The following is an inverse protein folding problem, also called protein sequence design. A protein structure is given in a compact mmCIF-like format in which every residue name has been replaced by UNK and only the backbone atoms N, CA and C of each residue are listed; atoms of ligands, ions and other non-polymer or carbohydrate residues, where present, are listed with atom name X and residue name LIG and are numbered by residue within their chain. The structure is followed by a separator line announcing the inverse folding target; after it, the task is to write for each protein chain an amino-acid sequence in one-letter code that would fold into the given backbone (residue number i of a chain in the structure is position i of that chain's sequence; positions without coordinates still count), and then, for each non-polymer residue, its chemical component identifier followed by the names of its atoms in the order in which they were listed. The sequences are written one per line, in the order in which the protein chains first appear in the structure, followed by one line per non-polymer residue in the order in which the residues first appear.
data_IF_545579939912
#
_entry.id   IF_545579939912
#
_cell.length_a   1.000
_cell.length_b   1.000
_cell.length_c   1.000
_cell.angle_alpha   90.00
_cell.angle_beta   90.00
_cell.angle_gamma   90.00
#
_symmetry.space_group_name_H-M   'P 1'
#
loop_
_entity.id
_entity.type
_entity.pdbx_description
1 polymer ?
#
# COMPACT_ATOMS: atom_id res chain seq x y z
N UNK A 1 10.25 -11.75 -6.88
CA UNK A 1 9.90 -12.21 -5.82
C UNK A 1 9.73 -11.14 -4.64
N UNK A 2 8.45 -10.98 -4.11
CA UNK A 2 8.62 -9.75 -2.65
C UNK A 2 9.74 -10.53 -1.66
N UNK A 3 10.39 -9.53 -1.14
CA UNK A 3 10.88 -9.78 -0.09
C UNK A 3 9.91 -10.35 1.30
N UNK A 4 10.60 -10.80 2.01
CA UNK A 4 9.42 -11.20 3.32
C UNK A 4 8.98 -10.32 4.31
N UNK A 5 9.72 -9.21 4.28
CA UNK A 5 9.06 -7.79 5.62
C UNK A 5 8.31 -7.34 4.80
N UNK A 6 8.50 -6.61 3.56
CA UNK A 6 7.60 -6.50 2.57
C UNK A 6 6.50 -7.12 2.62
N UNK A 7 6.30 -8.23 2.38
CA UNK A 7 5.27 -9.77 2.24
C UNK A 7 4.32 -9.24 3.50
N UNK A 8 5.19 -8.94 4.65
CA UNK A 8 4.80 -8.98 6.09
C UNK A 8 3.94 -8.07 6.47
N UNK A 9 4.41 -6.54 5.99
CA UNK A 9 3.81 -5.52 6.29
C UNK A 9 2.94 -5.52 5.34
N UNK A 10 2.97 -5.54 3.84
CA UNK A 10 1.39 -5.64 2.78
C UNK A 10 0.71 -6.24 3.58
N UNK A 11 0.59 -7.65 4.12
CA UNK A 11 -0.29 -8.37 4.86
C UNK A 11 -0.98 -7.65 6.04
N UNK A 12 -0.14 -7.27 6.58
CA UNK A 12 -0.72 -6.94 8.35
C UNK A 12 -1.57 -5.53 7.81
N UNK A 13 -1.23 -4.83 6.31
CA UNK A 13 -2.05 -3.55 5.79
C UNK A 13 -3.17 -3.45 5.65
N UNK A 14 -3.23 -4.69 4.48
CA UNK A 14 -4.50 -5.05 3.91
C UNK A 14 -5.32 -5.56 5.19
N UNK A 15 -4.97 -6.37 6.07
CA UNK A 15 -5.74 -6.96 7.39
C UNK A 15 -5.94 -5.51 7.78
N UNK A 16 -5.53 -5.06 7.84
CA UNK A 16 -5.79 -3.85 9.16
C UNK A 16 -6.95 -2.91 8.28
N UNK A 17 -6.74 -2.69 7.06
CA UNK A 17 -7.67 -1.59 6.24
C UNK A 17 -8.90 -2.55 6.51
N UNK A 18 -8.95 -3.81 6.04
CA UNK A 18 -10.78 -4.71 5.92
C UNK A 18 -11.01 -4.73 7.00
N UNK A 19 -10.45 -4.24 8.63
CA UNK A 19 -11.12 -3.79 9.67
C UNK A 19 -11.66 -2.99 10.04
N UNK A 20 -10.94 -1.58 8.60
CA UNK A 20 -11.71 -0.39 9.09
C UNK A 20 -13.22 -0.26 8.32
N UNK A 21 -14.00 0.84 9.26
CA UNK A 21 -15.03 1.42 9.00
C UNK A 21 -14.98 1.90 7.35
N UNK A 22 -15.67 1.66 6.70
CA UNK A 22 -15.75 2.08 5.51
C UNK A 22 -15.67 4.05 5.32
N UNK A 23 -16.05 4.91 6.26
CA UNK A 23 -15.57 5.96 6.35
C UNK A 23 -14.22 6.30 6.26
N UNK A 24 -13.70 5.91 7.91
CA UNK A 24 -12.89 5.93 8.01
C UNK A 24 -11.79 5.33 7.11
N UNK A 25 -12.23 4.36 5.98
CA UNK A 25 -11.20 3.54 4.57
C UNK A 25 -11.23 5.36 4.09
N UNK A 26 -12.50 5.65 3.39
CA UNK A 26 -12.26 6.50 2.40
C UNK A 26 -11.44 7.43 3.22
N UNK A 27 -11.27 8.06 4.03
CA UNK A 27 -10.83 9.32 4.19
C UNK A 27 -9.27 8.79 4.30
N UNK A 28 -8.47 7.94 4.26
CA UNK A 28 -7.45 6.90 4.23
C UNK A 28 -6.55 6.65 2.49
N UNK A 29 -7.77 6.94 1.72
CA UNK A 29 -7.63 6.19 0.09
C UNK A 29 -6.59 7.30 -0.42
N UNK A 30 -6.57 8.59 -0.11
CA UNK A 30 -5.11 9.75 -0.36
C UNK A 30 -4.33 9.16 -0.31
N UNK A 31 -3.95 8.88 0.96
CA UNK A 31 -2.32 8.80 1.96
C UNK A 31 -1.72 6.90 1.13
N UNK A 32 -2.87 5.72 0.57
CA UNK A 32 -2.43 5.08 -0.19
C UNK A 32 -2.04 5.03 -1.63
N UNK A 33 -2.87 5.90 -2.01
CA UNK A 33 -2.70 6.57 -3.60
C UNK A 33 -1.15 7.19 -3.56
N UNK A 34 -1.09 8.41 -2.46
CA UNK A 34 0.50 8.82 -2.58
C UNK A 34 1.45 7.72 -2.59
N UNK A 35 1.38 6.95 -1.60
CA UNK A 35 2.58 5.78 -1.90
C UNK A 35 2.61 4.50 -3.17
N UNK A 36 1.18 4.29 -3.45
CA UNK A 36 1.38 3.77 -4.78
C UNK A 36 2.01 4.40 -5.98
N UNK A 37 1.31 5.93 -5.90
CA UNK A 37 2.18 6.78 -7.46
C UNK A 37 3.49 6.73 -7.01
N UNK A 38 3.97 7.32 -6.00
CA UNK A 38 5.44 7.34 -5.40
C UNK A 38 6.19 6.04 -6.44
N UNK A 39 5.58 4.75 -5.53
CA UNK A 39 6.46 3.21 -6.34
C UNK A 39 6.00 3.06 -7.79
N UNK A 40 5.23 3.76 -8.58
CA UNK A 40 4.53 3.80 -10.34
C UNK A 40 5.51 4.40 -10.61
N UNK A 41 5.76 5.95 -9.86
CA UNK A 41 6.18 6.41 -10.96
C UNK A 41 5.57 7.54 -11.56
N UNK A 42 4.18 7.20 -11.48
CA UNK A 42 3.07 8.22 -12.23
C UNK A 42 1.74 8.10 -11.04
N UNK A 43 0.97 9.14 -11.43
CA UNK A 43 -0.49 8.50 -10.43
C UNK A 43 -1.54 7.78 -11.42
N UNK A 44 -2.02 7.81 -10.35
CA UNK A 44 -3.04 6.23 -10.38
C UNK A 44 -4.58 6.55 -10.63
N UNK A 45 -5.14 5.82 -11.04
CA UNK A 45 -6.68 6.00 -10.83
C UNK A 45 -7.44 5.80 -9.64
N UNK A 46 -8.01 6.50 -9.04
CA UNK A 46 -8.69 5.89 -8.14
C UNK A 46 -9.77 4.98 -7.79
N UNK A 47 -9.82 4.02 -7.50
CA UNK A 47 -11.52 3.03 -7.59
C UNK A 47 -11.68 2.72 -6.44
N UNK A 48 -11.44 3.77 -5.82
CA UNK A 48 -11.97 3.31 -4.16
C UNK A 48 -11.36 3.28 -3.31
N UNK A 49 -12.42 2.85 -1.33
CA UNK A 49 -11.48 2.25 -1.04
C UNK A 49 -11.91 0.99 -0.74
N UNK A 50 -12.88 -0.17 -1.58
CA UNK A 50 -12.81 -1.62 -2.06
C UNK A 50 -11.77 -2.23 -2.37
N UNK A 51 -11.45 -1.20 -3.46
CA UNK A 51 -10.05 -2.16 -4.29
C UNK A 51 -8.93 -1.50 -4.28
N UNK A 52 -8.36 -0.57 -3.68
CA UNK A 52 -7.38 0.54 -3.28
C UNK A 52 -6.32 -0.78 -2.64
N UNK A 53 -6.30 -1.69 -1.73
CA UNK A 53 -5.73 -2.73 -1.32
C UNK A 53 -5.21 -3.73 -2.09
N UNK A 54 -6.36 -4.36 -3.19
CA UNK A 54 -5.38 -4.60 -4.67
C UNK A 54 -5.06 -4.32 -5.28
N UNK A 55 -5.09 -3.07 -5.28
CA UNK A 55 -4.22 -1.96 -6.33
C UNK A 55 -2.52 -1.90 -5.82
N UNK A 56 -2.85 -1.48 -4.36
CA UNK A 56 -1.38 -1.47 -3.72
C UNK A 56 -0.85 -2.94 -3.53
N UNK A 57 -1.48 -4.06 -3.60
CA UNK A 57 -0.69 -5.58 -4.17
C UNK A 57 0.03 -5.13 -5.10
N UNK A 58 -0.38 -5.57 -6.12
CA UNK A 58 -0.05 -4.91 -7.85
C UNK A 58 1.10 -4.35 -7.80
N UNK A 59 1.28 -2.91 -7.71
CA UNK A 59 2.31 -1.92 -7.61
C UNK A 59 3.28 -2.54 -6.36
N UNK A 60 3.65 -3.07 -5.16
CA UNK A 60 3.96 -3.43 -4.33
C UNK A 60 4.89 -4.39 -5.42
N UNK A 61 3.84 -5.44 -5.73
CA UNK A 61 4.53 -6.65 -6.64
C UNK A 61 5.29 -6.25 -7.81
N UNK A 62 5.15 -5.54 -8.55
CA UNK A 62 5.92 -4.14 -9.70
C UNK A 62 6.97 -3.53 -9.24
N UNK A 63 6.83 -3.33 -8.30
CA UNK A 63 8.30 -2.43 -7.32
C UNK A 63 9.15 -2.61 -6.95
N UNK A 64 8.70 -4.39 -6.08
CA UNK A 64 9.69 -5.24 -5.86
C UNK A 64 10.30 -6.66 -6.88
N UNK A 65 9.89 -5.50 -8.37
CA UNK A 65 10.63 -6.47 -9.57
C UNK A 65 11.84 -5.50 -10.03
N UNK A 66 12.03 -4.36 -9.81
CA UNK A 66 12.65 -3.85 -10.60
C UNK A 66 13.80 -3.37 -9.58
N UNK A 67 14.88 -3.80 -10.74
CA UNK A 67 16.16 -3.97 -9.96
C UNK A 67 16.94 -2.67 -8.72
N UNK A 68 17.55 -2.98 -7.43
CA UNK A 68 17.41 -2.31 -6.38
C UNK A 68 15.90 -2.09 -5.85
N UNK A 69 15.17 -2.02 -6.55
CA UNK A 69 13.61 -1.90 -5.24
C UNK A 69 13.49 -0.70 -4.42
N UNK A 70 12.42 -0.60 -4.23
CA UNK A 70 11.78 0.77 -3.30
C UNK A 70 12.70 0.77 -1.95
N UNK A 71 13.55 1.53 -1.74
CA UNK A 71 14.21 1.47 -0.32
C UNK A 71 13.47 1.24 1.03
N UNK A 72 13.40 0.91 2.34
CA UNK A 72 12.85 1.39 2.97
C UNK A 72 11.08 0.66 2.76
N UNK A 73 10.62 -0.11 1.56
CA UNK A 73 9.61 -0.02 1.49
C UNK A 73 8.44 -0.93 2.92
N UNK A 74 8.89 -2.21 3.64
CA UNK A 74 8.53 -2.19 4.79
C UNK A 74 7.97 -1.05 5.96
N UNK A 75 9.16 -0.32 5.56
CA UNK A 75 9.00 0.99 7.05
C UNK A 75 7.77 1.92 6.14
N UNK A 76 7.77 1.94 5.05
CA UNK A 76 6.70 3.27 4.61
C UNK A 76 5.43 2.10 4.59
N UNK A 77 5.44 0.62 4.48
CA UNK A 77 4.22 0.60 4.61
C UNK A 77 3.83 0.40 5.95
N UNK A 78 4.46 -0.18 6.81
CA UNK A 78 4.35 -0.02 8.49
C UNK A 78 3.94 1.61 8.58
N UNK A 79 4.48 2.30 8.14
CA UNK A 79 4.23 3.85 8.51
C UNK A 79 2.22 4.37 7.89
N UNK A 80 2.33 3.84 6.86
CA UNK A 80 0.90 4.46 6.05
C UNK A 80 -0.13 2.85 7.07
N UNK A 81 0.03 2.13 7.74
CA UNK A 81 -0.71 1.12 8.62
C UNK A 81 -0.94 1.51 9.66
N UNK A 82 0.18 2.25 10.28
CA UNK A 82 0.19 2.95 11.54
C UNK A 82 -0.63 4.54 11.81
N UNK A 83 -0.83 5.08 10.45
CA UNK A 83 -1.70 6.39 10.20
C UNK A 83 -3.04 5.65 10.00
N UNK A 84 -3.57 4.82 10.35
CA UNK A 84 -4.87 4.17 10.20
C UNK A 84 -5.82 4.05 11.84
N UNK A 85 -4.67 4.15 12.38
CA UNK A 85 -4.95 4.17 14.02
C UNK A 85 -6.21 5.14 14.65
#
# INVERSE_FOLDING_TARGET
MIPDDVATELGRAVRRWQQLPLDRAAERVVGVHELMAQLAGEPLPDLGPAVVMDQLRVVVFDACRVEGGPPHLAEQLASLRLGWA
#
